data_IF_031043775390
#
_entry.id   IF_031043775390
#
_cell.length_a   1.000
_cell.length_b   1.000
_cell.length_c   1.000
_cell.angle_alpha   90.00
_cell.angle_beta   90.00
_cell.angle_gamma   90.00
#
_symmetry.space_group_name_H-M   'P 1'
#
loop_
_entity.id
_entity.type
_entity.pdbx_description
1 polymer ?
#
# COMPACT_ATOMS: atom_id res chain seq x y z
N UNK A 1 60.33 -0.37 -9.26
CA UNK A 1 60.10 -0.85 -7.98
C UNK A 1 58.55 0.94 -7.55
N UNK A 2 58.55 1.38 -8.39
CA UNK A 2 57.46 2.75 -8.31
C UNK A 2 56.26 2.71 -8.96
N UNK A 3 55.85 2.23 -9.50
CA UNK A 3 54.91 1.63 -10.32
C UNK A 3 53.89 0.76 -10.07
N UNK A 4 54.11 -0.40 -9.60
CA UNK A 4 52.48 -1.61 -8.63
C UNK A 4 52.11 -0.54 -7.24
N UNK A 5 53.28 -0.34 -7.09
CA UNK A 5 52.60 0.43 -5.00
C UNK A 5 51.77 1.81 -5.23
N UNK A 6 51.57 2.70 -6.60
CA UNK A 6 50.59 3.46 -7.10
C UNK A 6 49.21 2.68 -7.71
N UNK A 7 49.50 1.78 -8.63
CA UNK A 7 48.09 0.97 -8.78
C UNK A 7 47.06 0.23 -7.32
N UNK A 8 47.87 -0.33 -6.59
CA UNK A 8 47.79 -0.67 -5.30
C UNK A 8 47.02 0.71 -4.34
N UNK A 9 47.77 1.70 -4.44
CA UNK A 9 46.96 3.08 -3.37
C UNK A 9 45.79 3.12 -4.28
N UNK A 10 45.47 3.27 -5.70
CA UNK A 10 44.40 3.45 -6.55
C UNK A 10 43.37 2.37 -6.44
N UNK A 11 43.63 1.24 -6.45
CA UNK A 11 42.69 0.19 -5.93
C UNK A 11 42.27 0.10 -4.31
N UNK A 12 42.90 0.48 -3.54
CA UNK A 12 42.38 0.53 -2.27
C UNK A 12 41.55 1.93 -2.01
N UNK A 13 41.97 3.09 -2.98
CA UNK A 13 40.60 4.32 -2.66
C UNK A 13 39.37 3.87 -3.88
N UNK A 14 39.80 3.31 -4.15
CA UNK A 14 38.20 2.90 -5.12
C UNK A 14 37.20 1.96 -4.35
N UNK A 15 38.29 1.06 -3.14
CA UNK A 15 37.17 0.51 -2.35
C UNK A 15 36.93 0.71 -0.91
N UNK A 16 36.71 2.45 -1.03
CA UNK A 16 36.59 2.74 0.64
C UNK A 16 35.15 3.80 0.31
N UNK A 17 34.22 3.38 -0.96
CA UNK A 17 33.26 3.82 -1.51
C UNK A 17 32.51 2.75 -1.09
N UNK A 18 32.13 1.28 -0.88
CA UNK A 18 30.70 0.83 -0.36
C UNK A 18 30.40 1.80 0.70
N UNK A 19 30.09 2.93 0.27
CA UNK A 19 28.44 2.78 1.01
C UNK A 19 27.23 1.73 1.65
N UNK A 20 27.40 2.27 2.72
CA UNK A 20 26.48 0.48 3.02
C UNK A 20 25.29 0.72 2.68
N UNK A 21 24.46 -0.08 1.59
CA UNK A 21 23.51 0.24 1.28
C UNK A 21 22.47 0.38 2.21
N UNK A 22 22.05 2.02 3.10
CA UNK A 22 20.84 2.18 3.71
C UNK A 22 19.43 0.89 3.55
N UNK A 23 20.07 -0.60 4.20
CA UNK A 23 19.24 -1.38 4.50
C UNK A 23 17.95 -0.84 5.39
N UNK A 24 16.71 -0.89 3.95
CA UNK A 24 15.47 -1.12 4.45
C UNK A 24 14.99 -1.70 5.71
N UNK A 25 14.36 -1.12 6.68
CA UNK A 25 14.01 -1.77 7.57
C UNK A 25 15.03 -3.00 8.57
N UNK A 26 15.68 -2.65 9.67
CA UNK A 26 16.43 -3.55 10.07
C UNK A 26 15.68 -5.02 10.37
N UNK A 27 15.91 -6.09 10.46
CA UNK A 27 15.38 -7.07 10.83
C UNK A 27 15.16 -8.09 9.78
N UNK A 28 16.15 -8.45 8.19
CA UNK A 28 16.52 -9.54 7.72
C UNK A 28 17.23 -10.28 8.45
N UNK A 29 17.18 -10.64 10.01
CA UNK A 29 17.35 -12.07 10.53
C UNK A 29 16.78 -13.39 9.12
N UNK A 30 17.59 -13.62 8.80
CA UNK A 30 16.58 -15.23 8.28
C UNK A 30 16.75 -16.43 8.48
N UNK A 31 16.81 -16.05 10.26
CA UNK A 31 16.57 -16.76 11.37
C UNK A 31 15.27 -16.23 12.00
N UNK A 32 13.69 -16.05 11.29
CA UNK A 32 12.76 -15.92 11.95
C UNK A 32 12.82 -16.71 13.50
N UNK A 33 12.43 -16.59 14.16
CA UNK A 33 12.37 -17.57 15.71
C UNK A 33 11.05 -18.37 15.52
N UNK A 34 10.81 -18.84 14.23
CA UNK A 34 9.30 -19.47 14.29
C UNK A 34 9.60 -20.62 13.27
N UNK A 35 9.08 -21.34 13.53
CA UNK A 35 9.37 -23.12 12.92
C UNK A 35 8.58 -22.23 11.42
N UNK A 36 8.82 -22.87 10.30
CA UNK A 36 8.49 -22.41 9.40
C UNK A 36 7.08 -23.48 8.91
N UNK A 37 7.06 -25.02 9.82
CA UNK A 37 6.30 -25.63 9.79
C UNK A 37 4.97 -25.33 10.33
N UNK A 38 5.22 -24.75 11.85
CA UNK A 38 3.93 -24.00 12.62
C UNK A 38 3.15 -22.90 12.20
N UNK A 39 4.18 -22.28 11.00
CA UNK A 39 3.61 -20.97 10.44
C UNK A 39 2.35 -21.12 9.63
N UNK A 40 3.02 -22.33 8.49
CA UNK A 40 2.32 -22.56 7.21
C UNK A 40 1.26 -23.40 8.02
N UNK A 41 1.31 -24.55 9.03
CA UNK A 41 0.36 -24.98 9.71
C UNK A 41 -0.93 -24.24 10.18
N UNK A 42 -0.44 -23.10 11.19
CA UNK A 42 -1.22 -22.69 11.95
C UNK A 42 -2.30 -21.82 10.61
N UNK A 43 -1.75 -21.43 9.62
CA UNK A 43 -1.83 -19.95 8.61
C UNK A 43 -3.00 -20.98 8.16
N UNK A 44 -3.01 -22.30 7.61
CA UNK A 44 -3.58 -22.91 6.93
C UNK A 44 -4.82 -23.23 7.54
N UNK A 45 -4.89 -24.01 8.68
CA UNK A 45 -5.57 -24.10 9.72
C UNK A 45 -6.54 -22.83 9.99
N UNK A 46 -6.20 -21.65 10.27
CA UNK A 46 -6.79 -20.60 10.30
C UNK A 46 -7.86 -20.27 9.37
N UNK A 47 -7.33 -20.25 8.03
CA UNK A 47 -8.37 -20.30 6.98
C UNK A 47 -8.84 -21.41 6.94
N UNK A 48 -8.92 -22.51 6.65
CA UNK A 48 -9.74 -23.63 6.77
C UNK A 48 -10.85 -23.43 7.49
N UNK A 49 -10.85 -23.38 8.69
CA UNK A 49 -11.57 -22.96 10.09
C UNK A 49 -12.31 -21.95 9.59
N UNK A 50 -11.87 -21.24 9.60
CA UNK A 50 -12.39 -19.81 9.06
C UNK A 50 -13.89 -19.77 8.45
N UNK A 51 -13.19 -20.70 7.18
CA UNK A 51 -14.17 -21.11 5.57
C UNK A 51 -15.03 -21.65 6.07
N UNK A 52 -15.07 -23.14 6.87
CA UNK A 52 -15.96 -24.03 7.40
C UNK A 52 -16.92 -23.12 8.31
N UNK A 53 -16.36 -22.04 9.20
CA UNK A 53 -17.19 -21.84 9.80
C UNK A 53 -18.20 -20.90 9.87
N UNK A 54 -17.67 -20.20 8.68
CA UNK A 54 -18.33 -19.04 7.58
C UNK A 54 -19.40 -19.74 7.28
N UNK A 55 -18.99 -20.80 6.32
CA UNK A 55 -20.33 -21.84 5.30
C UNK A 55 -20.97 -22.15 6.32
N UNK A 56 -20.80 -22.56 7.40
CA UNK A 56 -21.94 -23.64 8.65
C UNK A 56 -22.75 -22.34 9.42
N UNK A 57 -22.38 -21.41 9.36
CA UNK A 57 -22.71 -20.07 10.75
C UNK A 57 -22.89 -19.04 10.02
N UNK A 58 -23.40 -18.53 8.34
CA UNK A 58 -23.11 -17.69 7.58
C UNK A 58 -23.91 -17.80 6.58
N UNK A 59 -25.23 -18.22 6.59
CA UNK A 59 -26.37 -18.50 5.81
C UNK A 59 -26.36 -17.02 4.63
N UNK A 60 -26.50 -16.51 5.24
CA UNK A 60 -27.19 -15.21 4.55
C UNK A 60 -25.91 -13.50 4.53
N UNK A 61 -26.12 -12.79 3.71
CA UNK A 61 -25.24 -11.56 3.77
C UNK A 61 -25.95 -10.36 5.31
N UNK A 62 -24.91 -10.51 6.05
CA UNK A 62 -25.13 -9.62 7.01
C UNK A 62 -24.81 -7.82 6.64
N UNK A 63 -24.22 -8.02 5.79
CA UNK A 63 -23.58 -6.58 5.62
C UNK A 63 -24.35 -5.77 4.25
N UNK A 64 -24.50 -4.55 4.82
CA UNK A 64 -25.48 -3.62 4.31
C UNK A 64 -24.50 -2.52 3.65
N UNK A 65 -23.43 -2.51 3.13
CA UNK A 65 -22.53 -1.30 2.56
C UNK A 65 -22.53 0.29 3.05
N UNK A 66 -22.97 0.74 2.31
CA UNK A 66 -23.17 2.07 2.75
C UNK A 66 -24.27 2.87 2.79
N UNK A 67 -25.57 1.65 3.53
CA UNK A 67 -26.28 2.09 4.35
C UNK A 67 -26.34 2.23 5.79
N UNK A 68 -25.36 1.56 6.61
CA UNK A 68 -24.96 0.86 7.81
C UNK A 68 -24.41 2.07 8.46
N UNK A 69 -24.25 1.76 10.20
CA UNK A 69 -23.74 3.13 10.67
C UNK A 69 -24.41 3.64 11.41
N UNK A 70 -24.00 4.55 12.68
CA UNK A 70 -24.50 5.05 13.66
C UNK A 70 -23.97 6.16 13.40
N UNK A 71 -24.95 7.36 13.18
CA UNK A 71 -24.84 8.15 12.62
C UNK A 71 -24.15 9.36 14.26
N UNK A 72 -22.94 10.16 13.97
CA UNK A 72 -22.19 10.27 14.72
C UNK A 72 -23.02 11.95 14.92
N UNK A 73 -22.78 12.29 16.25
CA UNK A 73 -23.53 13.76 16.81
C UNK A 73 -23.01 14.69 15.79
N UNK A 74 -24.21 15.63 15.53
CA UNK A 74 -24.55 16.59 14.79
C UNK A 74 -22.90 17.68 14.71
N UNK A 75 -22.61 18.09 15.98
CA UNK A 75 -21.60 18.85 16.35
C UNK A 75 -20.28 18.29 15.86
N UNK A 76 -20.04 17.05 15.51
CA UNK A 76 -18.65 16.47 15.32
C UNK A 76 -18.69 16.40 13.47
N UNK A 77 -19.88 16.39 12.74
CA UNK A 77 -19.94 16.72 11.69
C UNK A 77 -19.80 17.89 11.09
N UNK A 78 -20.12 18.77 11.57
CA UNK A 78 -20.04 20.16 11.23
C UNK A 78 -18.66 20.68 11.96
N UNK A 79 -18.34 20.42 12.66
CA UNK A 79 -16.46 20.50 12.68
C UNK A 79 -15.94 19.52 11.65
N UNK A 80 -16.20 18.22 10.87
CA UNK A 80 -15.33 18.19 10.13
C UNK A 80 -16.10 18.76 9.14
N UNK A 81 -17.05 19.67 8.77
CA UNK A 81 -17.31 19.44 7.82
C UNK A 81 -17.38 21.16 7.47
N UNK A 82 -16.81 22.08 8.71
CA UNK A 82 -16.42 23.17 8.65
C UNK A 82 -14.98 23.41 7.27
N UNK A 83 -15.69 24.78 6.97
CA UNK A 83 -14.37 25.15 5.83
C UNK A 83 -12.95 25.67 6.57
N UNK A 84 -13.24 26.01 7.77
CA UNK A 84 -12.13 26.56 8.51
C UNK A 84 -11.30 25.18 8.84
N UNK A 85 -12.02 23.85 9.43
CA UNK A 85 -11.21 22.46 9.58
C UNK A 85 -10.75 22.07 8.19
N UNK A 86 -11.35 22.03 7.26
CA UNK A 86 -10.69 22.00 5.71
C UNK A 86 -10.02 22.46 5.58
N UNK A 87 -9.73 23.78 5.79
CA UNK A 87 -8.78 24.92 5.03
C UNK A 87 -7.17 24.32 5.83
N UNK A 88 -7.58 24.72 7.13
CA UNK A 88 -6.17 24.26 7.83
C UNK A 88 -5.57 23.31 8.02
N UNK A 89 -6.71 22.01 7.56
CA UNK A 89 -5.97 20.57 7.27
C UNK A 89 -5.09 21.26 6.15
N UNK A 90 -5.58 21.36 4.79
CA UNK A 90 -5.06 21.70 3.34
C UNK A 90 -3.78 22.46 4.27
N UNK A 91 -3.80 23.70 4.62
CA UNK A 91 -2.64 24.39 5.04
C UNK A 91 -1.57 23.94 5.65
N UNK A 92 -1.87 22.98 6.82
CA UNK A 92 -0.81 22.38 7.54
C UNK A 92 -0.57 20.76 6.08
N UNK A 93 -1.30 20.10 5.48
CA UNK A 93 -0.38 19.65 4.74
C UNK A 93 0.65 20.35 3.54
N UNK A 94 0.20 21.30 3.30
CA UNK A 94 1.11 21.91 2.34
C UNK A 94 2.56 22.68 2.86
N UNK A 95 2.31 23.28 3.82
CA UNK A 95 3.32 23.50 4.64
C UNK A 95 4.13 22.56 5.36
N UNK A 96 3.86 21.28 5.72
CA UNK A 96 4.66 19.82 5.50
C UNK A 96 5.24 19.62 3.97
N UNK A 97 4.56 19.77 3.06
CA UNK A 97 5.09 19.45 2.01
C UNK A 97 6.07 20.34 1.78
N UNK A 98 5.71 22.26 1.81
CA UNK A 98 6.95 23.39 1.91
C UNK A 98 8.34 22.53 2.73
N UNK A 99 8.14 21.98 3.65
CA UNK A 99 9.54 21.78 4.91
C UNK A 99 10.03 21.03 3.96
N UNK A 100 9.21 19.57 3.67
CA UNK A 100 10.14 18.49 3.21
C UNK A 100 11.11 18.88 1.58
N UNK A 101 10.03 19.48 1.24
CA UNK A 101 10.37 19.91 -0.07
C UNK A 101 11.75 20.81 -0.32
N UNK A 102 12.52 21.98 1.33
CA UNK A 102 12.82 23.13 1.14
C UNK A 102 14.51 22.01 2.05
N UNK A 103 13.87 20.98 2.39
CA UNK A 103 15.01 19.96 2.92
C UNK A 103 15.69 19.20 1.96
N UNK A 104 14.74 18.99 1.10
CA UNK A 104 15.47 17.91 -0.46
C UNK A 104 16.10 19.20 -1.23
N UNK A 105 15.54 20.52 -1.15
CA UNK A 105 16.58 21.50 -1.98
C UNK A 105 17.65 21.95 -1.62
N UNK A 106 17.53 21.98 -0.27
CA UNK A 106 19.04 22.72 0.27
C UNK A 106 19.08 22.22 1.55
N UNK A 107 18.59 20.93 1.74
CA UNK A 107 19.62 20.18 2.63
C UNK A 107 20.58 19.19 2.59
N UNK A 108 21.57 18.54 2.91
CA UNK A 108 22.09 17.51 2.63
C UNK A 108 21.66 16.22 1.89
N UNK A 109 22.62 15.95 0.51
CA UNK A 109 22.39 14.75 -0.13
C UNK A 109 22.44 13.28 0.61
N UNK A 110 22.36 13.41 1.81
CA UNK A 110 22.83 12.14 2.49
C UNK A 110 21.52 11.68 3.25
N UNK A 111 21.02 10.28 3.22
CA UNK A 111 19.42 10.22 3.72
C UNK A 111 19.42 10.67 5.31
N UNK A 112 20.43 9.89 5.71
CA UNK A 112 20.94 9.93 7.50
C UNK A 112 20.47 11.29 8.01
N UNK A 113 20.99 12.41 7.14
CA UNK A 113 20.59 13.99 7.95
C UNK A 113 19.53 15.08 7.02
N UNK A 114 19.43 14.14 5.62
CA UNK A 114 17.53 14.50 4.97
C UNK A 114 16.62 14.38 5.56
N UNK A 115 15.75 14.78 6.05
CA UNK A 115 13.86 14.08 5.87
C UNK A 115 13.49 13.67 5.26
N UNK A 116 13.87 14.20 4.28
CA UNK A 116 12.76 14.13 2.90
C UNK A 116 12.49 12.29 2.53
N UNK A 117 13.42 11.62 1.94
CA UNK A 117 13.14 10.42 1.97
C UNK A 117 12.10 10.15 2.46
N UNK A 118 12.53 9.83 4.42
CA UNK A 118 11.90 9.48 5.10
C UNK A 118 10.51 10.43 5.13
N UNK A 119 10.25 11.23 4.64
CA UNK A 119 9.10 12.04 4.72
C UNK A 119 8.25 11.00 3.33
N UNK A 120 8.44 11.28 2.85
CA UNK A 120 8.08 10.41 1.54
C UNK A 120 7.73 8.56 1.60
N UNK A 121 9.21 8.25 2.21
CA UNK A 121 8.42 7.14 2.25
C UNK A 121 8.04 6.09 3.26
N UNK A 122 8.47 6.72 4.15
CA UNK A 122 7.69 6.28 5.31
C UNK A 122 6.58 7.13 6.38
N UNK A 123 6.57 8.62 6.04
CA UNK A 123 5.66 9.41 6.77
C UNK A 123 4.61 9.33 5.66
N UNK A 124 4.76 9.14 4.31
CA UNK A 124 3.46 9.48 3.46
C UNK A 124 3.48 8.07 3.06
N UNK A 125 3.79 7.32 2.75
CA UNK A 125 3.35 5.74 1.63
C UNK A 125 2.94 5.22 2.74
N UNK A 126 4.07 4.87 4.14
CA UNK A 126 3.73 4.03 5.02
C UNK A 126 2.64 4.69 5.98
N UNK A 127 2.76 5.99 6.89
CA UNK A 127 1.80 6.78 7.44
C UNK A 127 0.65 6.68 7.18
N UNK A 128 0.47 6.99 6.11
CA UNK A 128 -1.16 6.76 5.44
C UNK A 128 -2.03 5.48 6.09
N UNK A 129 -1.38 4.37 6.20
CA UNK A 129 -1.74 3.27 6.38
C UNK A 129 -2.57 3.39 7.86
N UNK A 130 -2.05 3.65 9.10
CA UNK A 130 -2.67 3.68 10.29
C UNK A 130 -3.46 4.63 9.92
N UNK A 131 -3.09 6.07 9.25
CA UNK A 131 -3.94 7.40 9.19
C UNK A 131 -4.95 7.05 8.65
N UNK A 132 -5.21 6.30 7.30
CA UNK A 132 -6.71 6.08 6.74
C UNK A 132 -7.43 5.15 7.38
N UNK A 133 -6.79 4.50 8.34
CA UNK A 133 -7.62 3.21 8.86
C UNK A 133 -8.50 3.71 10.29
N UNK A 134 -7.88 5.01 10.71
CA UNK A 134 -8.46 5.71 12.05
C UNK A 134 -9.15 6.66 11.96
N UNK A 135 -8.69 7.49 10.56
CA UNK A 135 -9.12 8.78 10.38
C UNK A 135 -9.84 9.09 8.97
N UNK A 136 -10.36 8.10 8.33
CA UNK A 136 -10.78 8.06 6.82
C UNK A 136 -10.03 8.60 5.86
N UNK A 137 -10.20 8.66 4.75
CA UNK A 137 -9.77 9.33 3.48
C UNK A 137 -8.58 10.81 3.88
N UNK A 138 -7.50 10.85 4.55
CA UNK A 138 -6.81 11.92 5.41
C UNK A 138 -6.18 12.40 3.89
N UNK A 139 -5.45 11.76 3.24
CA UNK A 139 -4.69 12.50 2.19
C UNK A 139 -5.37 12.95 0.83
N UNK A 140 -7.07 13.12 1.09
CA UNK A 140 -7.57 13.85 0.43
C UNK A 140 -7.69 15.21 1.32
N UNK A 141 -7.38 15.40 2.26
CA UNK A 141 -7.84 16.91 3.19
C UNK A 141 -6.16 17.51 3.55
N UNK A 142 -5.16 16.52 3.20
CA UNK A 142 -3.87 17.11 3.27
C UNK A 142 -2.94 17.30 2.14
N UNK A 143 -3.94 17.10 0.78
CA UNK A 143 -2.80 17.29 -0.65
C UNK A 143 -2.82 18.24 -0.36
N UNK A 144 -1.31 18.34 -0.91
CA UNK A 144 -0.55 19.66 -1.00
C UNK A 144 -0.68 20.30 -2.27
N UNK A 145 -1.29 19.72 -3.39
CA UNK A 145 -1.71 19.73 -4.94
C UNK A 145 -2.81 20.12 -4.60
N UNK A 146 -4.07 19.77 -4.12
CA UNK A 146 -5.27 20.47 -3.88
C UNK A 146 -5.30 21.71 -3.46
N UNK A 147 -4.17 22.00 -2.33
CA UNK A 147 -4.10 22.92 -2.12
C UNK A 147 -3.82 24.14 -3.03
N UNK A 148 -2.99 24.23 -3.58
CA UNK A 148 -2.26 24.73 -5.20
C UNK A 148 -2.97 24.96 -6.14
N UNK A 149 -3.98 23.51 -6.24
CA UNK A 149 -5.16 23.67 -7.74
C UNK A 149 -6.19 24.31 -6.84
N UNK A 150 -6.43 24.66 -5.70
CA UNK A 150 -7.81 25.40 -4.74
C UNK A 150 -7.36 26.99 -5.04
N UNK A 151 -6.51 27.47 -5.75
CA UNK A 151 -6.10 28.98 -5.82
C UNK A 151 -6.10 29.10 -6.98
N UNK A 152 -6.28 28.47 -8.19
CA UNK A 152 -6.69 28.88 -9.70
C UNK A 152 -7.18 27.34 -10.32
N UNK A 153 -8.59 27.58 -9.79
CA UNK A 153 -9.16 26.01 -10.41
C UNK A 153 -10.07 26.29 -11.82
N UNK A 154 -10.15 25.59 -12.47
CA UNK A 154 -10.43 25.71 -14.14
C UNK A 154 -12.41 26.25 -14.01
N UNK A 155 -12.23 27.38 -15.16
CA UNK A 155 -13.70 27.82 -15.01
C UNK A 155 -14.40 26.65 -15.60
N UNK A 156 -14.10 25.94 -16.04
CA UNK A 156 -14.65 24.83 -17.03
C UNK A 156 -14.38 23.70 -17.38
N UNK A 157 -13.96 22.91 -16.44
CA UNK A 157 -13.16 21.17 -16.43
C UNK A 157 -14.02 20.76 -17.17
N UNK A 158 -13.02 19.85 -18.19
CA UNK A 158 -13.33 18.87 -18.82
C UNK A 158 -14.18 17.17 -17.76
N UNK A 159 -14.96 17.09 -18.21
CA UNK A 159 -15.45 15.74 -17.78
C UNK A 159 -14.63 14.35 -18.14
N UNK A 160 -13.85 14.03 -16.72
CA UNK A 160 -13.51 11.98 -17.05
C UNK A 160 -13.61 11.37 -17.04
N UNK A 161 -13.41 10.70 -18.24
CA UNK A 161 -14.00 9.40 -19.06
C UNK A 161 -14.19 8.33 -18.50
N UNK A 162 -15.50 7.88 -17.77
CA UNK A 162 -15.55 6.64 -17.18
C UNK A 162 -14.85 5.89 -17.11
N UNK A 163 -14.14 5.36 -18.37
CA UNK A 163 -13.50 4.05 -18.49
C UNK A 163 -11.91 4.27 -17.70
N UNK A 164 -11.53 5.38 -17.52
CA UNK A 164 -10.70 6.04 -17.07
C UNK A 164 -10.24 4.97 -15.36
N UNK A 165 -11.34 5.47 -14.57
CA UNK A 165 -11.70 4.87 -13.38
C UNK A 165 -10.62 5.43 -12.46
N UNK A 166 -9.76 4.38 -11.63
CA UNK A 166 -8.75 4.85 -11.14
C UNK A 166 -7.30 4.20 -11.07
N UNK A 167 -7.44 3.53 -12.75
CA UNK A 167 -6.49 3.18 -13.34
C UNK A 167 -5.18 4.00 -13.79
N UNK A 168 -4.86 5.42 -13.65
CA UNK A 168 -3.67 6.77 -13.45
C UNK A 168 -3.57 6.23 -12.35
N UNK A 169 -4.13 6.38 -11.32
CA UNK A 169 -3.75 5.64 -9.88
C UNK A 169 -3.31 4.26 -9.60
N UNK A 170 -3.42 3.50 -10.02
CA UNK A 170 -2.63 1.83 -10.17
C UNK A 170 -1.42 2.06 -11.12
N UNK A 171 -1.27 3.07 -11.98
CA UNK A 171 0.45 3.22 -12.45
C UNK A 171 0.59 4.48 -11.84
N UNK A 172 0.56 5.03 -11.40
CA UNK A 172 1.58 6.06 -10.22
C UNK A 172 1.69 5.06 -8.98
N UNK A 173 0.68 4.41 -8.57
CA UNK A 173 1.17 3.53 -7.27
C UNK A 173 2.32 2.37 -8.01
N UNK A 174 2.03 2.07 -9.10
CA UNK A 174 3.67 1.13 -9.94
C UNK A 174 4.31 1.86 -9.75
N UNK A 175 4.35 2.94 -10.61
CA UNK A 175 5.88 4.22 -10.74
C UNK A 175 6.27 4.35 -8.95
N UNK A 176 5.05 4.93 -7.91
CA UNK A 176 5.87 4.76 -6.96
C UNK A 176 6.72 3.77 -6.16
N UNK A 177 6.15 2.68 -6.83
CA UNK A 177 6.59 1.51 -6.02
C UNK A 177 8.33 1.06 -6.83
N UNK A 178 7.97 1.00 -7.81
CA UNK A 178 9.48 1.39 -8.71
C UNK A 178 10.27 1.84 -8.49
N UNK A 179 10.28 3.55 -8.21
CA UNK A 179 10.51 4.63 -7.60
C UNK A 179 11.22 4.00 -6.23
N UNK A 180 10.68 3.32 -5.08
CA UNK A 180 10.99 2.62 -4.03
C UNK A 180 11.76 1.46 -4.21
N UNK A 181 11.62 0.62 -4.54
CA UNK A 181 12.30 -0.58 -4.89
C UNK A 181 13.31 -1.17 -6.12
N UNK A 182 13.37 -0.05 -6.88
CA UNK A 182 13.85 -0.41 -8.36
C UNK A 182 15.02 0.56 -8.59
N UNK A 183 14.64 2.07 -8.69
CA UNK A 183 15.19 3.06 -9.18
C UNK A 183 16.25 3.57 -8.36
N UNK A 184 17.66 3.63 -9.30
CA UNK A 184 19.19 3.97 -8.38
C UNK A 184 19.10 4.84 -8.11
N UNK A 185 19.40 5.08 -6.34
CA UNK A 185 19.59 5.82 -6.05
C UNK A 185 18.40 6.87 -4.91
N UNK A 186 17.57 5.71 -4.97
CA UNK A 186 16.09 6.12 -4.45
C UNK A 186 15.96 7.43 -3.72
N UNK A 187 17.17 7.52 -2.66
CA UNK A 187 17.00 8.27 -1.52
C UNK A 187 17.67 9.57 -1.84
N UNK A 188 18.15 10.17 -3.08
CA UNK A 188 19.10 11.16 -3.68
C UNK A 188 17.90 11.85 -3.93
N UNK A 189 18.29 13.07 -3.41
CA UNK A 189 17.91 14.19 -3.68
C UNK A 189 17.37 14.73 -5.21
N UNK A 190 17.90 14.42 -6.43
CA UNK A 190 18.28 14.51 -7.96
C UNK A 190 17.27 13.45 -7.91
N UNK A 191 17.04 12.07 -7.78
CA UNK A 191 16.15 11.67 -8.09
C UNK A 191 14.70 11.36 -7.36
N UNK A 192 14.79 11.98 -6.39
CA UNK A 192 13.14 12.07 -5.93
C UNK A 192 12.69 13.70 -6.21
N UNK A 193 13.63 14.93 -6.31
CA UNK A 193 13.11 15.94 -7.16
C UNK A 193 12.44 15.42 -8.60
N UNK A 194 13.15 14.91 -9.04
CA UNK A 194 13.04 14.57 -10.41
C UNK A 194 11.51 13.70 -10.64
N UNK A 195 11.36 12.77 -9.73
CA UNK A 195 10.05 12.22 -9.21
C UNK A 195 8.76 12.97 -8.69
N UNK A 196 9.13 14.12 -7.88
CA UNK A 196 8.49 14.60 -7.17
C UNK A 196 7.65 16.09 -8.40
N UNK A 197 8.46 16.02 -9.29
CA UNK A 197 8.41 17.48 -10.21
C UNK A 197 7.78 16.53 -11.62
N UNK A 198 7.82 15.43 -11.77
CA UNK A 198 6.99 14.30 -12.73
C UNK A 198 5.78 14.26 -11.91
N UNK A 199 5.43 13.56 -10.77
CA UNK A 199 4.12 13.97 -10.44
C UNK A 199 3.52 14.86 -9.82
N UNK A 200 4.58 16.01 -9.56
CA UNK A 200 3.16 17.45 -9.78
C UNK A 200 3.02 18.02 -10.84
N UNK A 201 3.64 17.80 -11.79
CA UNK A 201 3.23 18.39 -13.31
C UNK A 201 2.03 17.32 -13.72
N UNK A 202 2.12 15.48 -13.80
CA UNK A 202 0.87 15.29 -13.78
C UNK A 202 -0.30 15.58 -13.73
N UNK A 203 -0.07 15.44 -11.97
CA UNK A 203 -1.13 15.75 -11.02
C UNK A 203 -2.00 17.15 -11.63
N UNK A 204 -0.68 18.07 -11.11
CA UNK A 204 -1.69 19.57 -11.60
C UNK A 204 -2.18 20.14 -13.40
N UNK A 205 -1.26 19.33 -14.24
CA UNK A 205 -2.04 19.01 -15.56
C UNK A 205 -3.23 18.34 -15.61
N UNK A 206 -3.35 17.42 -15.04
CA UNK A 206 -4.72 16.47 -14.99
C UNK A 206 -5.68 17.23 -14.13
N UNK A 207 -5.39 18.06 -13.52
CA UNK A 207 -6.38 18.77 -12.26
C UNK A 207 -7.08 20.11 -13.21
N UNK A 208 -5.69 20.88 -14.42
CA UNK A 208 -6.28 21.79 -14.96
C UNK A 208 -7.42 21.21 -16.26
N UNK A 209 -7.02 20.25 -16.44
CA UNK A 209 -7.98 19.92 -17.41
C UNK A 209 -9.36 19.28 -16.67
N UNK A 210 -9.27 18.39 -15.87
CA UNK A 210 -10.27 17.58 -15.81
C UNK A 210 -10.70 18.07 -14.18
N UNK A 211 -10.39 19.02 -13.77
CA UNK A 211 -10.92 19.86 -12.27
C UNK A 211 -10.48 19.02 -11.01
N UNK A 212 -11.08 19.01 -9.80
CA UNK A 212 -10.64 18.44 -8.55
C UNK A 212 -10.89 17.44 -8.39
N UNK A 213 -11.25 16.65 -9.23
CA UNK A 213 -12.04 14.91 -9.66
C UNK A 213 -10.86 14.33 -10.22
N UNK A 214 -9.66 14.51 -10.49
CA UNK A 214 -8.58 14.20 -10.79
C UNK A 214 -8.11 13.17 -10.06
N UNK A 215 -7.50 14.28 -9.05
CA UNK A 215 -7.27 13.51 -7.80
C UNK A 215 -7.46 12.39 -7.49
N UNK A 216 -8.74 12.47 -6.86
CA UNK A 216 -9.52 11.21 -6.60
C UNK A 216 -9.76 10.09 -7.46
N UNK A 217 -9.26 10.48 -8.36
CA UNK A 217 -9.09 9.13 -9.87
C UNK A 217 -7.21 8.88 -10.31
N UNK A 218 -6.80 9.97 -10.43
CA UNK A 218 -4.92 9.48 -10.52
C UNK A 218 -3.97 10.11 -9.69
N UNK A 219 -3.92 10.33 -8.46
CA UNK A 219 -3.86 10.64 -7.48
C UNK A 219 -2.74 9.42 -6.62
N UNK A 220 -2.27 8.49 -6.85
CA UNK A 220 -1.87 7.26 -6.44
C UNK A 220 -2.10 7.19 -4.55
N UNK A 221 -1.36 8.37 -3.98
CA UNK A 221 -1.85 8.31 -2.88
C UNK A 221 -3.18 8.41 -2.12
N UNK A 222 -3.96 9.51 -2.77
CA UNK A 222 -5.26 9.57 -2.57
C UNK A 222 -6.37 8.32 -2.51
N UNK A 223 -5.93 8.04 -4.21
CA UNK A 223 -6.28 6.44 -4.18
C UNK A 223 -6.10 5.39 -2.94
N UNK A 224 -5.07 5.38 -2.74
CA UNK A 224 -4.86 4.35 -1.85
C UNK A 224 -4.76 4.77 -0.26
N UNK A 225 -4.93 5.95 0.28
CA UNK A 225 -5.55 6.38 1.35
C UNK A 225 -7.02 6.53 1.41
N UNK A 226 -7.88 6.80 0.25
CA UNK A 226 -9.30 6.35 0.13
C UNK A 226 -9.82 5.14 0.08
N UNK A 227 -9.30 3.48 -0.56
CA UNK A 227 -9.26 2.68 -0.33
C UNK A 227 -9.13 1.77 1.11
N UNK A 228 -8.03 2.27 1.68
CA UNK A 228 -7.73 1.75 3.07
C UNK A 228 -8.67 2.44 4.09
N UNK A 229 -9.19 3.60 3.30
CA UNK A 229 -10.35 4.46 4.60
C UNK A 229 -11.60 3.33 4.02
N UNK A 230 -11.43 2.38 3.80
CA UNK A 230 -12.81 1.70 3.27
C UNK A 230 -13.01 0.39 4.57
N UNK A 231 -11.89 0.24 5.64
CA UNK A 231 -11.09 -0.37 6.48
C UNK A 231 -11.43 0.35 7.86
N UNK A 232 -11.83 1.72 7.80
CA UNK A 232 -12.13 2.27 8.82
C UNK A 232 -13.48 2.30 9.43
N UNK A 233 -13.43 2.55 10.50
CA UNK A 233 -14.49 2.74 11.33
C UNK A 233 -15.47 3.98 11.39
N UNK A 234 -14.71 4.96 10.55
CA UNK A 234 -15.23 6.49 10.40
C UNK A 234 -15.34 5.87 8.45
N UNK A 235 -16.71 6.52 8.80
CA UNK A 235 -17.08 6.65 7.17
C UNK A 235 -18.30 8.07 7.24
N UNK A 236 -18.94 7.70 5.66
CA UNK A 236 -19.58 8.83 5.16
C UNK A 236 -20.56 7.33 4.58
N UNK A 237 -21.85 7.95 5.10
CA UNK A 237 -23.07 6.61 4.37
C UNK A 237 -23.40 7.82 3.15
N UNK A 238 -24.67 6.92 2.18
CA UNK A 238 -25.14 7.70 0.81
C UNK A 238 -25.49 8.95 1.16
N UNK A 239 -26.45 9.12 2.58
CA UNK A 239 -26.76 10.09 2.78
C UNK A 239 -26.16 11.51 2.68
N UNK A 240 -24.83 11.22 3.15
CA UNK A 240 -23.84 12.23 3.25
C UNK A 240 -23.15 12.54 4.83
N UNK A 241 -24.12 11.70 5.57
CA UNK A 241 -23.81 12.11 7.15
C UNK A 241 -21.87 11.08 7.49
N UNK A 242 -21.47 11.98 8.81
CA UNK A 242 -20.56 11.17 9.37
C UNK A 242 -20.87 9.80 9.80
N UNK A 243 -20.64 8.83 10.12
CA UNK A 243 -20.72 7.17 11.14
C UNK A 243 -19.81 6.62 11.09
N UNK A 244 -19.88 6.21 12.29
CA UNK A 244 -19.59 4.99 12.92
C UNK A 244 -19.70 3.83 12.66
N UNK A 245 -19.08 3.21 11.40
CA UNK A 245 -19.29 1.80 11.26
C UNK A 245 -18.48 0.82 11.50
N UNK A 246 -19.08 -0.75 11.59
CA UNK A 246 -18.22 -1.78 11.13
C UNK A 246 -17.49 -1.56 9.84
N UNK A 247 -15.54 -1.74 9.90
CA UNK A 247 -15.11 -1.91 9.09
C UNK A 247 -15.39 -2.83 7.57
N UNK A 248 -16.55 -4.05 8.02
CA UNK A 248 -16.83 -4.86 6.81
C UNK A 248 -18.04 -4.04 5.86
N UNK A 249 -18.74 -3.00 6.44
CA UNK A 249 -19.92 -2.60 5.76
C UNK A 249 -18.95 -1.37 5.02
N UNK A 250 -17.85 -0.88 5.33
CA UNK A 250 -17.34 -0.04 4.61
C UNK A 250 -16.48 -0.69 3.20
N UNK A 251 -15.84 -1.68 3.43
CA UNK A 251 -15.16 -2.73 2.86
C UNK A 251 -16.35 -3.53 1.73
N UNK A 252 -17.45 -3.53 1.90
CA UNK A 252 -18.54 -4.00 1.37
C UNK A 252 -19.17 -2.76 0.39
N UNK A 253 -19.12 -1.47 0.78
CA UNK A 253 -19.00 -0.45 -0.37
C UNK A 253 -18.19 0.13 -0.91
N UNK A 254 -17.19 -0.82 -1.24
CA UNK A 254 -15.83 -0.48 -1.74
C UNK A 254 -16.37 -0.17 -3.73
N UNK A 255 -16.46 1.11 -4.44
CA UNK A 255 -16.92 1.09 -6.00
C UNK A 255 -16.46 0.27 -6.49
N UNK A 256 -17.32 -0.48 -7.46
CA UNK A 256 -16.78 -0.93 -8.41
C UNK A 256 -15.84 0.07 -9.54
N UNK A 257 -14.81 0.32 -9.38
CA UNK A 257 -14.73 1.43 -10.38
C UNK A 257 -13.45 0.27 -11.36
N UNK A 258 -13.15 0.90 -12.30
CA UNK A 258 -12.43 0.54 -13.62
C UNK A 258 -10.82 0.74 -12.80
N UNK A 259 -9.85 -0.11 -12.63
CA UNK A 259 -8.82 0.36 -11.97
C UNK A 259 -8.98 -0.48 -10.48
N UNK A 260 -9.49 -0.80 -9.67
CA UNK A 260 -9.47 -1.28 -8.72
C UNK A 260 -8.93 -2.47 -8.76
N UNK A 261 -9.34 -3.58 -9.65
CA UNK A 261 -8.55 -4.93 -9.50
C UNK A 261 -6.97 -4.31 -9.99
N UNK A 262 -6.33 -3.64 -10.74
CA UNK A 262 -4.79 -2.77 -10.64
C UNK A 262 -4.83 -2.59 -9.73
N UNK A 263 -5.18 -1.70 -9.27
CA UNK A 263 -4.65 -1.31 -8.07
C UNK A 263 -4.06 -1.95 -6.94
N UNK A 264 -5.31 -3.38 -6.83
CA UNK A 264 -5.01 -3.88 -4.94
C UNK A 264 -3.91 -4.76 -6.25
N UNK A 265 -3.92 -5.66 -6.98
CA UNK A 265 -2.59 -5.94 -7.89
C UNK A 265 -1.33 -5.46 -7.55
N UNK A 266 -1.40 -4.10 -7.94
CA UNK A 266 0.06 -3.96 -7.63
C UNK A 266 0.26 -3.74 -6.53
N UNK A 267 -0.84 -2.97 -5.43
CA UNK A 267 -0.43 -3.15 -3.69
C UNK A 267 0.00 -5.04 -3.62
N UNK A 268 -0.30 -5.60 -4.10
CA UNK A 268 -0.14 -7.19 -3.13
C UNK A 268 1.47 -7.32 -4.32
N UNK A 269 1.41 -6.84 -5.63
CA UNK A 269 2.27 -7.74 -6.15
C UNK A 269 4.14 -7.27 -6.10
N UNK A 270 3.53 -5.48 -5.88
CA UNK A 270 5.10 -4.71 -4.85
C UNK A 270 5.32 -5.06 -3.30
N UNK A 271 4.45 -5.51 -2.69
CA UNK A 271 4.61 -5.66 -1.49
C UNK A 271 5.19 -7.38 -1.47
N UNK A 272 4.48 -8.41 -2.94
CA UNK A 272 5.48 -9.59 -2.79
C UNK A 272 6.79 -9.23 -3.56
N UNK A 273 6.90 -8.27 -4.21
CA UNK A 273 8.62 -8.13 -4.38
C UNK A 273 9.15 -7.45 -3.28
N UNK A 274 8.86 -6.76 -2.70
CA UNK A 274 9.64 -6.30 -1.45
C UNK A 274 9.85 -7.41 -0.55
N UNK A 275 9.43 -8.35 -0.09
CA UNK A 275 9.88 -9.31 0.38
C UNK A 275 11.16 -10.04 -0.72
N UNK A 276 10.97 -10.82 -2.10
CA UNK A 276 11.45 -11.18 -2.70
C UNK A 276 12.95 -10.16 -2.96
N UNK A 277 13.03 -9.17 -2.71
CA UNK A 277 14.04 -8.37 -2.97
C UNK A 277 15.02 -8.43 -2.21
N UNK A 278 14.46 -8.75 -0.60
CA UNK A 278 15.64 -8.84 0.45
C UNK A 278 16.07 -10.49 0.60
N UNK A 279 15.39 -11.55 -0.75
CA UNK A 279 15.99 -12.94 -0.61
C UNK A 279 17.29 -12.66 -1.27
N UNK A 280 18.57 -14.01 -0.29
CA UNK A 280 19.63 -13.70 -0.98
C UNK A 280 19.73 -14.41 -2.65
N UNK A 281 19.32 -15.31 -2.67
CA UNK A 281 18.85 -15.71 -4.19
C UNK A 281 19.00 -14.62 -5.21
N UNK A 282 17.80 -14.00 -5.26
CA UNK A 282 17.11 -12.85 -6.01
C UNK A 282 18.11 -11.67 -5.80
N UNK A 283 18.76 -11.59 -4.77
CA UNK A 283 20.26 -10.53 -4.78
C UNK A 283 21.04 -11.14 -6.01
N UNK A 284 21.51 -12.19 -5.35
CA UNK A 284 22.63 -12.70 -6.56
C UNK A 284 22.20 -12.51 -7.88
N UNK A 285 20.69 -12.79 -8.33
CA UNK A 285 20.42 -13.20 -9.62
C UNK A 285 20.61 -11.68 -10.06
N UNK A 286 19.71 -10.40 -9.47
CA UNK A 286 20.14 -9.21 -9.90
C UNK A 286 21.66 -8.43 -10.31
N UNK A 287 22.66 -8.91 -9.17
CA UNK A 287 24.14 -8.61 -9.48
C UNK A 287 24.45 -9.62 -10.57
N UNK A 288 24.04 -10.92 -11.31
CA UNK A 288 24.67 -11.78 -11.55
C UNK A 288 24.19 -11.60 -13.08
N UNK A 289 22.92 -10.79 -13.37
CA UNK A 289 21.99 -11.18 -14.50
C UNK A 289 22.68 -10.25 -15.95
N UNK A 290 22.96 -10.55 -17.08
CA UNK A 290 23.46 -10.07 -17.97
C UNK A 290 22.99 -8.63 -18.27
N UNK A 291 21.49 -8.44 -18.08
CA UNK A 291 20.53 -7.20 -18.57
C UNK A 291 20.66 -6.34 -17.06
N UNK A 292 22.00 -6.31 -16.18
CA UNK A 292 22.09 -5.39 -15.40
C UNK A 292 20.89 -5.56 -14.32
N UNK A 293 21.09 -4.47 -12.78
CA UNK A 293 20.35 -5.15 -11.65
C UNK A 293 18.88 -3.88 -12.04
N UNK A 294 19.26 -2.90 -12.73
CA UNK A 294 18.05 -1.59 -12.48
C UNK A 294 16.83 -2.79 -13.65
N UNK A 295 17.03 -3.38 -14.60
CA UNK A 295 16.19 -3.98 -15.80
C UNK A 295 15.89 -5.61 -15.23
N UNK A 296 16.60 -6.06 -14.70
CA UNK A 296 16.01 -7.10 -14.00
C UNK A 296 15.26 -6.99 -12.78
N UNK A 297 15.47 -6.01 -12.07
CA UNK A 297 14.76 -5.90 -10.89
C UNK A 297 13.30 -5.12 -11.64
N UNK A 298 13.06 -4.40 -12.63
CA UNK A 298 12.16 -3.73 -13.08
C UNK A 298 11.09 -5.16 -14.10
N UNK A 299 11.44 -5.88 -14.24
CA UNK A 299 11.45 -7.57 -14.88
C UNK A 299 10.69 -8.00 -13.81
N UNK A 300 11.26 -8.02 -12.03
CA UNK A 300 10.82 -8.53 -11.01
C UNK A 300 9.41 -8.19 -10.75
N UNK A 301 9.79 -6.88 -10.74
CA UNK A 301 8.15 -6.02 -9.69
C UNK A 301 7.13 -6.24 -10.91
N UNK A 302 7.47 -6.25 -12.47
CA UNK A 302 6.27 -6.54 -13.13
C UNK A 302 5.84 -7.70 -13.14
N UNK A 303 6.69 -9.12 -12.99
CA UNK A 303 6.18 -10.19 -13.06
C UNK A 303 5.72 -10.79 -11.88
N UNK A 304 5.76 -10.30 -10.43
CA UNK A 304 5.25 -9.83 -9.42
C UNK A 304 3.79 -9.75 -9.37
N UNK A 305 3.79 -8.06 -9.76
CA UNK A 305 2.30 -7.94 -9.70
C UNK A 305 2.02 -8.75 -11.04
N UNK A 306 1.95 -8.86 -12.07
CA UNK A 306 1.28 -9.80 -13.03
C UNK A 306 1.08 -11.17 -12.79
N UNK A 307 1.90 -11.77 -11.86
CA UNK A 307 1.49 -12.79 -11.04
C UNK A 307 0.36 -12.93 -10.15
N UNK A 308 0.35 -12.02 -9.07
CA UNK A 308 -1.03 -11.62 -8.47
C UNK A 308 -2.18 -11.62 -9.43
N UNK A 309 -1.78 -10.71 -10.01
CA UNK A 309 -3.01 -10.42 -11.40
C UNK A 309 -3.88 -11.58 -12.15
N UNK A 310 -2.71 -12.83 -12.54
CA UNK A 310 -3.04 -13.63 -13.06
C UNK A 310 -3.52 -14.37 -12.09
N UNK A 311 -3.46 -14.98 -11.03
CA UNK A 311 -4.16 -15.40 -9.67
C UNK A 311 -5.61 -15.18 -9.52
N UNK A 312 -5.75 -14.15 -9.53
CA UNK A 312 -6.72 -12.96 -9.40
C UNK A 312 -7.95 -13.34 -10.83
N UNK A 313 -7.34 -12.96 -11.74
CA UNK A 313 -8.03 -13.61 -12.94
C UNK A 313 -8.60 -15.17 -12.86
N UNK A 314 -7.32 -15.83 -12.98
CA UNK A 314 -7.79 -17.02 -12.91
C UNK A 314 -8.59 -17.52 -12.15
N UNK A 315 -9.21 -17.17 -10.48
CA UNK A 315 -10.01 -17.13 -10.07
C UNK A 315 -11.02 -16.72 -10.42
N UNK A 316 -10.99 -15.60 -10.71
CA UNK A 316 -12.50 -15.02 -11.57
C UNK A 316 -13.08 -15.79 -12.30
N UNK A 317 -12.56 -16.08 -13.27
CA UNK A 317 -12.40 -16.80 -14.72
C UNK A 317 -13.15 -18.23 -13.97
N UNK A 318 -12.62 -18.96 -13.10
CA UNK A 318 -13.70 -20.31 -12.34
C UNK A 318 -14.70 -19.96 -11.86
N UNK A 319 -14.78 -18.54 -11.07
CA UNK A 319 -16.04 -18.50 -10.60
C UNK A 319 -16.95 -18.12 -11.38
N UNK A 320 -16.85 -17.31 -13.06
CA UNK A 320 -17.23 -17.27 -13.70
C UNK A 320 -17.65 -18.32 -14.77
N UNK A 321 -17.32 -19.84 -14.69
CA UNK A 321 -17.34 -20.93 -15.18
C UNK A 321 -18.46 -21.61 -14.30
N UNK A 322 -18.05 -21.87 -12.95
CA UNK A 322 -18.88 -22.28 -12.06
C UNK A 322 -20.65 -21.64 -11.80
N UNK A 323 -20.21 -20.28 -12.03
CA UNK A 323 -21.62 -19.55 -11.99
C UNK A 323 -21.93 -18.71 -13.00
N UNK A 324 -22.26 -18.81 -14.18
CA UNK A 324 -22.69 -18.79 -15.27
C UNK A 324 -22.93 -16.93 -15.44
N UNK A 325 -24.21 -17.42 -14.59
CA UNK A 325 -25.35 -15.91 -13.79
C UNK A 325 -24.38 -15.08 -13.53
N UNK A 326 -23.02 -15.03 -12.79
CA UNK A 326 -22.29 -13.85 -12.42
C UNK A 326 -21.31 -13.20 -13.43
N UNK A 327 -21.88 -11.81 -14.01
CA UNK A 327 -21.50 -11.00 -14.52
C UNK A 327 -20.01 -10.34 -14.53
N UNK A 328 -19.65 -10.16 -13.05
CA UNK A 328 -18.66 -9.48 -13.29
C UNK A 328 -17.91 -9.92 -12.23
N UNK A 329 -17.28 -11.26 -11.93
CA UNK A 329 -16.67 -11.96 -10.67
C UNK A 329 -14.76 -11.15 -10.64
N UNK A 330 -14.73 -10.58 -11.45
CA UNK A 330 -13.60 -9.58 -11.06
C UNK A 330 -13.29 -8.54 -10.19
N UNK A 331 -14.85 -7.65 -10.51
CA UNK A 331 -14.87 -6.55 -9.94
C UNK A 331 -15.83 -6.95 -8.30
N UNK A 332 -16.60 -7.79 -8.46
CA UNK A 332 -17.27 -8.26 -7.49
C UNK A 332 -16.42 -8.59 -6.05
N UNK A 333 -15.32 -9.09 -6.61
CA UNK A 333 -14.52 -9.82 -5.29
C UNK A 333 -13.42 -8.89 -4.81
N UNK A 334 -13.01 -7.77 -5.60
CA UNK A 334 -11.41 -6.92 -5.63
C UNK A 334 -11.67 -6.27 -3.76
N UNK A 335 -12.85 -5.90 -3.74
CA UNK A 335 -12.59 -5.42 -1.95
C UNK A 335 -12.34 -6.44 -0.84
N UNK A 336 -12.47 -7.85 -1.56
CA UNK A 336 -11.86 -8.79 -0.39
C UNK A 336 -10.40 -8.74 -0.34
N UNK A 337 -9.89 -8.32 -1.38
CA UNK A 337 -8.00 -8.30 -1.59
C UNK A 337 -7.46 -6.97 -0.41
N UNK A 338 -8.48 -5.99 -0.07
CA UNK A 338 -7.83 -5.21 0.69
C UNK A 338 -7.52 -5.42 1.63
N UNK A 339 -7.79 -6.11 2.76
CA UNK A 339 -7.52 -6.76 4.18
C UNK A 339 -6.05 -7.30 3.68
N UNK A 340 -6.05 -8.15 2.79
CA UNK A 340 -4.95 -8.73 2.93
C UNK A 340 -3.75 -7.94 2.19
N UNK A 341 -3.78 -6.74 1.36
CA UNK A 341 -3.24 -5.36 1.20
C UNK A 341 -2.54 -4.96 2.53
N UNK A 342 -3.42 -5.01 3.37
CA UNK A 342 -3.31 -4.26 4.67
C UNK A 342 -2.68 -4.90 5.59
N UNK A 343 -2.85 -6.28 5.33
CA UNK A 343 -2.03 -7.32 6.41
C UNK A 343 -0.64 -7.23 5.82
N UNK A 344 0.03 -7.57 4.21
CA UNK A 344 1.24 -7.50 3.82
C UNK A 344 1.63 -5.73 4.62
N UNK A 345 1.07 -4.98 4.10
CA UNK A 345 1.93 -3.44 4.63
C UNK A 345 1.94 -3.57 6.04
N UNK A 346 1.17 -4.12 6.83
CA UNK A 346 1.26 -4.01 7.87
C UNK A 346 3.30 -5.14 8.29
N UNK A 347 3.11 -5.87 7.84
CA UNK A 347 3.85 -7.22 8.03
C UNK A 347 5.16 -6.71 7.88
N UNK A 348 5.31 -5.79 6.46
CA UNK A 348 6.89 -5.34 5.91
C UNK A 348 7.14 -3.87 6.45
N UNK A 349 6.26 -3.08 6.62
CA UNK A 349 6.62 -1.89 6.92
C UNK A 349 6.50 -0.84 8.34
N UNK A 350 5.36 -2.34 9.28
CA UNK A 350 5.73 -1.84 10.72
C UNK A 350 7.37 -1.74 11.39
N UNK A 351 7.84 -1.73 11.20
CA UNK A 351 9.31 -1.65 12.14
C UNK A 351 10.05 -0.62 11.37
N UNK A 352 9.33 0.11 9.72
CA UNK A 352 9.78 1.02 9.26
C UNK A 352 8.98 2.29 9.94
N UNK A 353 8.22 1.71 10.07
CA UNK A 353 7.13 3.04 10.54
C UNK A 353 7.67 3.66 12.19
N UNK A 354 8.03 2.53 12.68
CA UNK A 354 8.02 2.56 14.09
C UNK A 354 9.13 3.26 14.80
N UNK A 355 10.66 2.76 13.99
CA UNK A 355 11.31 2.94 14.20
C UNK A 355 11.90 4.57 13.15
N UNK A 356 11.86 4.56 11.79
CA UNK A 356 11.95 5.54 10.98
C UNK A 356 10.97 6.69 10.79
N UNK A 357 9.91 6.45 10.96
CA UNK A 357 8.77 7.46 11.50
C UNK A 357 9.02 8.94 11.91
N UNK A 358 9.58 8.34 13.53
CA UNK A 358 9.97 9.24 14.82
C UNK A 358 11.29 9.81 14.80
N UNK A 359 12.18 9.54 13.99
CA UNK A 359 13.50 9.85 12.92
C UNK A 359 13.22 11.07 12.17
N UNK A 360 12.73 10.70 11.50
CA UNK A 360 12.30 11.37 10.04
C UNK A 360 11.71 13.03 10.91
N UNK A 361 10.62 12.62 11.38
CA UNK A 361 10.46 13.90 12.57
C UNK A 361 11.48 15.03 13.37
N UNK A 362 11.92 14.18 13.62
CA UNK A 362 13.38 14.50 14.56
C UNK A 362 14.42 15.25 13.57
N UNK A 363 14.64 14.53 13.07
CA UNK A 363 15.48 15.32 11.09
C UNK A 363 14.76 16.59 10.83
N UNK A 364 13.70 16.48 10.58
CA UNK A 364 12.99 17.30 10.19
C UNK A 364 12.75 18.68 11.61
N UNK A 365 13.10 18.36 12.62
CA UNK A 365 12.91 19.54 13.43
C UNK A 365 14.39 20.13 13.87
N UNK A 366 15.72 19.88 12.81
CA UNK A 366 16.81 20.48 13.00
C UNK A 366 17.59 19.48 13.77
N UNK A 367 17.37 18.70 13.85
CA UNK A 367 18.76 17.82 14.60
C UNK A 367 19.47 16.97 13.62
N UNK A 368 20.70 16.83 13.31
CA UNK A 368 21.45 16.97 12.06
C UNK A 368 21.82 15.44 12.50
N UNK A 369 21.47 14.39 13.45
CA UNK A 369 22.32 13.33 14.82
C UNK A 369 20.58 13.08 15.18
N UNK A 370 19.69 12.44 14.67
CA UNK A 370 18.42 11.58 15.54
C UNK A 370 18.99 10.44 15.70
N UNK A 371 19.54 10.00 16.65
CA UNK A 371 19.61 8.29 16.89
C UNK A 371 18.46 7.59 16.83
N UNK A 372 18.45 6.59 15.77
CA UNK A 372 17.71 5.56 15.37
C UNK A 372 16.71 5.29 16.40
N UNK A 373 15.63 5.24 17.19
CA UNK A 373 14.63 4.61 18.19
C UNK A 373 14.95 3.00 18.02
N UNK A 374 15.27 2.83 19.30
CA UNK A 374 15.30 0.87 19.05
C UNK A 374 13.61 0.46 18.96
N UNK A 375 14.29 -0.92 18.06
CA UNK A 375 12.83 -1.50 17.56
C UNK A 375 12.12 -1.58 18.96
N UNK A 376 10.50 -1.83 19.12
CA UNK A 376 9.49 -1.71 19.86
C UNK A 376 9.63 -3.65 20.02
N UNK A 377 9.72 -4.40 19.47
CA UNK A 377 9.73 -5.36 19.27
C UNK A 377 11.09 -6.26 18.81
N UNK A 378 11.55 -7.44 19.90
CA UNK A 378 12.34 -8.25 19.36
C UNK A 378 12.48 -8.91 17.98
N UNK A 379 13.12 -9.22 17.55
CA UNK A 379 12.89 -10.72 16.19
C UNK A 379 11.82 -11.10 16.39
N UNK A 380 11.49 -12.56 17.27
CA UNK A 380 10.15 -12.89 17.52
C UNK A 380 9.21 -12.28 17.69
N UNK A 381 9.31 -10.85 18.54
CA UNK A 381 7.65 -10.16 18.30
C UNK A 381 7.52 -9.74 16.69
N UNK A 382 8.34 -9.22 15.88
CA UNK A 382 8.11 -8.72 14.68
C UNK A 382 7.81 -10.12 13.82
N UNK A 383 8.58 -11.49 13.82
CA UNK A 383 8.03 -12.30 13.06
C UNK A 383 6.35 -13.04 13.40
N UNK A 384 5.79 -12.81 14.69
CA UNK A 384 4.79 -13.15 15.25
C UNK A 384 3.67 -11.77 14.46
N UNK A 385 4.27 -10.92 14.42
CA UNK A 385 3.38 -9.76 14.56
C UNK A 385 3.16 -9.83 12.60
N UNK A 386 4.08 -10.02 12.09
CA UNK A 386 4.13 -10.40 10.71
C UNK A 386 3.14 -11.40 10.30
N UNK A 387 3.29 -12.56 11.11
CA UNK A 387 2.12 -13.63 10.72
C UNK A 387 1.24 -13.38 10.92
N UNK A 388 0.90 -12.89 12.15
CA UNK A 388 -0.43 -12.40 12.60
C UNK A 388 -1.01 -11.48 11.64
N UNK A 389 -0.34 -11.09 10.98
CA UNK A 389 -0.99 -9.44 10.36
C UNK A 389 -1.53 -10.38 8.70
N UNK A 390 -0.59 -11.12 8.01
CA UNK A 390 -0.74 -11.53 6.97
C UNK A 390 -2.12 -12.83 7.35
N UNK A 391 -2.23 -13.66 8.80
CA UNK A 391 -3.45 -14.48 8.68
C UNK A 391 -4.08 -13.67 8.93
N UNK A 392 -4.71 -12.54 9.84
CA UNK A 392 -5.48 -11.69 10.23
C UNK A 392 -5.88 -11.18 8.45
N UNK A 393 -5.21 -10.68 8.19
CA UNK A 393 -5.83 -10.24 6.93
C UNK A 393 -6.31 -10.63 5.39
N UNK A 394 -5.48 -12.14 5.49
CA UNK A 394 -6.58 -13.07 4.62
C UNK A 394 -7.68 -13.99 5.26
N UNK A 395 -7.76 -13.83 7.06
CA UNK A 395 -9.15 -14.28 7.41
C UNK A 395 -10.38 -13.10 7.01
N UNK A 396 -9.74 -11.67 7.27
CA UNK A 396 -11.01 -10.97 7.09
C UNK A 396 -11.21 -10.81 5.38
N UNK A 397 -10.38 -10.92 4.54
CA UNK A 397 -10.64 -11.27 3.21
C UNK A 397 -11.62 -12.73 2.86
N UNK A 398 -11.06 -13.24 3.67
CA UNK A 398 -12.25 -14.76 3.62
C UNK A 398 -13.49 -14.69 3.74
N UNK A 399 -14.13 -13.30 5.01
CA UNK A 399 -15.24 -13.19 5.69
C UNK A 399 -15.68 -12.50 4.52
N UNK A 400 -14.92 -11.14 3.75
CA UNK A 400 -15.79 -10.42 2.37
C UNK A 400 -15.89 -10.85 1.45
N UNK A 401 -15.53 -12.00 0.95
CA UNK A 401 -15.78 -12.45 -0.14
C UNK A 401 -16.80 -13.41 0.27
N UNK A 402 -16.62 -14.41 1.25
CA UNK A 402 -17.91 -14.75 2.09
C UNK A 402 -19.21 -14.16 2.10
N UNK A 403 -19.28 -13.00 2.56
CA UNK A 403 -20.62 -12.41 2.55
C UNK A 403 -21.10 -11.66 1.20
N UNK A 404 -19.86 -11.51 0.53
CA UNK A 404 -20.30 -10.86 -0.93
C UNK A 404 -20.86 -12.37 -1.59
N UNK A 405 -20.25 -13.35 -1.56
CA UNK A 405 -20.75 -14.57 -2.46
C UNK A 405 -22.06 -15.12 -2.00
N UNK A 406 -22.61 -14.98 -0.76
CA UNK A 406 -23.79 -15.74 -0.73
C UNK A 406 -24.74 -14.30 -0.53
N UNK A 407 -24.13 -13.05 -0.71
CA UNK A 407 -25.62 -12.32 -1.11
C UNK A 407 -25.78 -12.40 -3.29
N UNK A 408 -24.70 -12.70 -3.73
CA UNK A 408 -25.16 -13.22 -5.35
C UNK A 408 -25.02 -14.30 -5.63
N UNK A 409 -24.48 -15.32 -4.99
CA UNK A 409 -24.66 -17.04 -5.25
C UNK A 409 -26.25 -17.29 -4.84
N UNK A 410 -26.84 -18.31 -5.88
CA UNK A 410 -27.72 -19.13 -5.27
C UNK A 410 -27.27 -19.70 -3.82
N UNK A 411 -28.57 -19.74 -2.72
CA UNK A 411 -27.98 -20.85 -2.05
C UNK A 411 -27.50 -22.10 -1.72
N UNK A 412 -27.73 -22.85 -2.61
CA UNK A 412 -27.46 -24.20 -3.12
C UNK A 412 -25.94 -24.56 -3.69
N UNK A 413 -25.22 -22.97 -4.06
CA UNK A 413 -23.99 -23.36 -4.76
C UNK A 413 -23.13 -21.82 -3.79
N UNK A 414 -23.55 -21.42 -3.28
CA UNK A 414 -23.18 -20.06 -1.94
C UNK A 414 -21.51 -20.65 -1.47
N UNK A 415 -21.24 -22.23 -1.16
CA UNK A 415 -20.42 -22.46 -0.36
C UNK A 415 -19.54 -23.21 -1.33
N UNK A 416 -19.96 -23.95 -2.29
CA UNK A 416 -19.25 -24.38 -3.46
C UNK A 416 -18.75 -23.65 -4.46
N UNK A 417 -19.29 -22.72 -4.77
CA UNK A 417 -19.27 -21.74 -5.43
C UNK A 417 -17.93 -20.68 -4.80
N UNK A 418 -17.38 -20.62 -3.64
CA UNK A 418 -16.40 -19.63 -2.95
C UNK A 418 -14.99 -20.84 -3.19
N UNK A 419 -15.04 -22.15 -3.75
CA UNK A 419 -14.06 -22.67 -3.71
C UNK A 419 -12.40 -22.25 -4.76
N UNK A 420 -12.97 -21.34 -5.44
CA UNK A 420 -11.70 -20.65 -6.22
C UNK A 420 -11.17 -19.92 -5.32
N UNK A 421 -12.09 -18.69 -5.02
CA UNK A 421 -11.28 -17.56 -3.98
C UNK A 421 -10.80 -18.36 -2.72
N UNK A 422 -11.36 -19.20 -2.03
CA UNK A 422 -10.65 -20.03 -0.93
C UNK A 422 -9.34 -20.35 -1.29
N UNK A 423 -9.01 -21.46 -2.84
CA UNK A 423 -7.87 -21.46 -3.15
C UNK A 423 -7.16 -20.45 -3.20
N UNK A 424 -7.37 -18.91 -3.87
CA UNK A 424 -6.55 -18.25 -3.63
C UNK A 424 -6.36 -17.66 -2.87
N UNK A 425 -6.76 -17.73 -1.72
CA UNK A 425 -6.45 -16.94 -0.36
C UNK A 425 -5.78 -18.43 0.27
N UNK A 426 -5.26 -19.37 0.09
CA UNK A 426 -4.22 -20.01 0.61
C UNK A 426 -2.88 -19.81 -0.19
N UNK A 427 -3.44 -19.70 -1.32
CA UNK A 427 -1.91 -20.04 -2.50
C UNK A 427 -1.24 -18.20 -1.91
N UNK A 428 -2.20 -17.05 -2.42
CA UNK A 428 -1.63 -15.87 -1.51
C UNK A 428 -0.66 -16.27 -0.24
N UNK A 429 -2.05 -16.58 0.94
CA UNK A 429 -0.99 -16.69 2.18
C UNK A 429 -0.04 -17.56 2.57
N UNK A 430 0.42 -18.99 1.81
CA UNK A 430 1.24 -19.39 2.11
C UNK A 430 2.67 -18.92 1.23
N UNK A 431 2.25 -18.82 -0.01
CA UNK A 431 3.22 -17.34 -0.96
C UNK A 431 4.06 -16.12 0.01
N UNK A 432 2.75 -15.92 0.59
CA UNK A 432 3.33 -14.77 1.15
C UNK A 432 4.39 -14.99 2.65
N UNK A 433 3.69 -15.93 3.24
CA UNK A 433 4.24 -16.52 4.74
C UNK A 433 5.91 -17.07 4.06
N UNK A 434 5.67 -17.59 2.59
CA UNK A 434 6.92 -18.28 1.67
C UNK A 434 8.49 -17.15 1.74
N UNK A 435 7.56 -16.08 1.49
CA UNK A 435 8.53 -14.77 0.91
C UNK A 435 9.18 -14.00 2.47
N UNK A 436 8.76 -14.28 3.67
CA UNK A 436 8.53 -13.93 4.86
C UNK A 436 9.57 -14.61 5.65
N UNK A 437 9.62 -16.28 4.85
CA UNK A 437 10.89 -17.19 5.56
C UNK A 437 11.63 -17.48 4.26
N UNK A 438 11.85 -16.88 3.35
CA UNK A 438 12.93 -17.50 2.70
C UNK A 438 14.09 -16.04 2.04
#
# INVERSE_FOLDING_TARGET
>A
MTAVTAAHLAASAHAGSLGLPLAHGVGSRHDLPLSPFYAYAGAFTALLFSFLALGLLWSSSRFRGDLSGRPLPAVLQRIADAPTTRGALRLLGAATALVFLLHLLLGPDDPDRNPAPGALYVLLWVGLVPASLLLGPVWRLLNPLRALHALHPPRKPRPLPAALGIRPAAAGLLLFTWLELVAPDNTSSTTLLIALAAHTAVQLLGAARHGDRWFAHADPFEVYSSLLARLSPLGRRTDGRLVLRSPFHGLDATPQTPGLVATVCVLLGSTAYDGLSDNPRWITTLQTSPLGPVPTATLGLLATVALAAACYGLCAGALRLMNPGLTTPLTSFAHSLLPIALGYLTAHYFSLLVTEGPRTVILAGGTDNAPSPAPPLGPGGLATLQVVAVVTGHVLGVVAAHDRSVRLLPPARAVAGQLPLFALMIAYTLGGIGLLIA
#
